data_IF_801269684970
#
_entry.id   IF_801269684970
#
_cell.length_a   1.000
_cell.length_b   1.000
_cell.length_c   1.000
_cell.angle_alpha   90.00
_cell.angle_beta   90.00
_cell.angle_gamma   90.00
#
_symmetry.space_group_name_H-M   'P 1'
#
loop_
_entity.id
_entity.type
_entity.pdbx_description
1 polymer ?
#
# COMPACT_ATOMS: atom_id res chain seq x y z
N UNK A 1 -7.07 40.39 -15.70
CA UNK A 1 -6.18 39.39 -15.88
C UNK A 1 -6.62 38.12 -16.12
N UNK A 2 -5.86 36.92 -17.01
CA UNK A 2 -6.26 35.63 -17.28
C UNK A 2 -5.66 35.17 -16.16
N UNK A 3 -5.77 34.32 -15.04
CA UNK A 3 -5.52 33.05 -14.41
C UNK A 3 -4.98 31.97 -15.47
N UNK A 4 -3.63 31.33 -15.22
CA UNK A 4 -3.22 30.24 -16.36
C UNK A 4 -4.01 29.07 -15.53
N UNK A 5 -3.71 27.93 -16.30
CA UNK A 5 -4.70 26.56 -16.52
C UNK A 5 -3.83 25.93 -14.80
N UNK A 6 -2.74 26.01 -14.73
CA UNK A 6 -1.69 25.06 -13.81
C UNK A 6 -1.87 25.80 -12.69
N UNK A 7 -2.65 26.90 -12.18
CA UNK A 7 -2.93 27.37 -10.88
C UNK A 7 -3.53 26.36 -9.82
N UNK A 8 -4.25 25.53 -9.99
CA UNK A 8 -4.44 24.76 -9.20
C UNK A 8 -3.30 23.15 -9.23
N UNK A 9 -3.30 23.07 -10.35
CA UNK A 9 -2.13 22.73 -9.45
C UNK A 9 -1.17 22.73 -9.00
N UNK A 10 -0.45 23.89 -8.81
CA UNK A 10 0.34 24.78 -8.22
C UNK A 10 -0.34 25.37 -6.56
N UNK A 11 -1.80 24.96 -6.51
CA UNK A 11 -2.43 24.98 -5.13
C UNK A 11 -2.11 23.58 -4.93
N UNK A 12 -2.17 22.52 -5.42
CA UNK A 12 -1.63 21.06 -5.28
C UNK A 12 -1.04 20.73 -4.70
N UNK A 13 0.46 20.93 -4.79
CA UNK A 13 1.61 21.08 -4.89
C UNK A 13 2.20 21.32 -3.87
N UNK A 14 1.16 22.81 -3.37
CA UNK A 14 1.74 23.19 -2.09
C UNK A 14 1.72 22.46 -0.52
N UNK A 15 1.08 21.36 -0.98
CA UNK A 15 0.80 20.58 0.22
C UNK A 15 0.44 21.37 1.88
N UNK A 16 0.87 20.99 2.78
CA UNK A 16 0.20 21.16 3.92
C UNK A 16 0.40 22.90 4.84
N UNK A 17 1.10 23.61 3.18
CA UNK A 17 1.10 25.14 2.81
C UNK A 17 0.13 26.09 2.34
N UNK A 18 -0.59 24.79 1.40
CA UNK A 18 -1.66 25.40 1.09
C UNK A 18 -2.34 26.62 1.26
N UNK A 19 -2.11 27.72 0.24
CA UNK A 19 -3.49 28.84 0.43
C UNK A 19 -2.99 29.57 -0.13
N UNK A 20 -4.57 30.14 -0.40
CA UNK A 20 -5.11 30.63 -1.98
C UNK A 20 -3.89 32.08 -2.11
N UNK A 21 -3.72 32.33 -0.81
CA UNK A 21 -2.35 33.58 -0.61
C UNK A 21 -1.09 33.48 -1.26
N UNK A 22 -0.43 32.44 -0.74
CA UNK A 22 0.30 31.81 -1.76
C UNK A 22 0.25 31.01 -3.40
N UNK A 23 -0.76 31.00 -3.47
CA UNK A 23 -1.27 30.92 -5.08
C UNK A 23 -0.93 32.36 -5.97
N UNK A 24 -1.66 33.38 -4.66
CA UNK A 24 -2.13 34.46 -5.80
C UNK A 24 -0.49 35.12 -5.84
N UNK A 25 0.29 35.56 -4.97
CA UNK A 25 1.64 35.59 -4.46
C UNK A 25 2.39 35.01 -5.67
N UNK A 26 2.15 33.56 -6.16
CA UNK A 26 3.13 33.31 -7.68
C UNK A 26 2.75 33.89 -8.76
N UNK A 27 1.36 33.90 -8.94
CA UNK A 27 0.76 34.50 -10.12
C UNK A 27 0.79 35.70 -10.19
N UNK A 28 1.15 36.39 -9.49
CA UNK A 28 1.26 38.00 -9.08
C UNK A 28 0.05 38.91 -9.15
N UNK A 29 -1.12 37.94 -9.16
CA UNK A 29 -2.52 38.33 -9.27
C UNK A 29 -3.19 38.96 -7.51
N UNK A 30 -4.12 39.46 -7.30
CA UNK A 30 -4.94 39.38 -6.32
C UNK A 30 -5.85 38.27 -5.75
N UNK A 31 -5.66 38.21 -4.28
CA UNK A 31 -5.91 37.05 -3.88
C UNK A 31 -7.52 36.44 -4.23
N UNK A 32 -8.37 37.77 -4.30
CA UNK A 32 -9.91 37.34 -4.77
C UNK A 32 -10.00 36.60 -6.27
N UNK A 33 -9.20 37.38 -7.16
CA UNK A 33 -9.06 36.59 -8.46
C UNK A 33 -9.01 34.86 -8.48
N UNK A 34 -7.97 34.46 -7.35
CA UNK A 34 -7.87 33.21 -7.21
C UNK A 34 -8.95 32.43 -6.30
N UNK A 35 -9.60 33.03 -5.31
CA UNK A 35 -10.81 32.77 -4.83
C UNK A 35 -12.12 32.83 -5.17
N UNK A 36 -12.22 33.53 -6.67
CA UNK A 36 -13.53 33.27 -7.61
C UNK A 36 -13.32 32.16 -8.54
N UNK A 37 -11.63 32.05 -8.84
CA UNK A 37 -11.12 30.95 -9.92
C UNK A 37 -11.41 29.76 -8.96
N UNK A 38 -11.20 29.82 -7.26
CA UNK A 38 -11.43 28.55 -6.53
C UNK A 38 -12.75 27.78 -6.50
N UNK A 39 -13.42 28.83 -6.30
CA UNK A 39 -14.93 28.72 -6.03
C UNK A 39 -16.01 28.02 -7.47
N UNK A 40 -15.40 28.65 -8.83
CA UNK A 40 -16.02 28.35 -9.80
C UNK A 40 -15.67 27.33 -10.30
N UNK A 41 -14.25 26.72 -10.19
CA UNK A 41 -13.41 25.28 -10.55
C UNK A 41 -13.51 24.32 -9.02
N UNK A 42 -14.53 24.75 -7.82
CA UNK A 42 -14.94 23.50 -6.82
C UNK A 42 -13.11 22.94 -6.55
N UNK A 43 -12.11 23.92 -6.38
CA UNK A 43 -10.77 23.55 -6.30
C UNK A 43 -10.89 22.76 -4.72
N UNK A 44 -11.79 22.92 -3.63
CA UNK A 44 -11.82 21.99 -2.50
C UNK A 44 -12.40 20.38 -3.28
N UNK A 45 -13.35 20.53 -4.03
CA UNK A 45 -14.11 19.55 -3.99
C UNK A 45 -12.93 18.24 -5.15
N UNK A 46 -12.47 18.93 -6.02
CA UNK A 46 -11.07 18.15 -6.72
C UNK A 46 -9.79 17.63 -6.11
N UNK A 47 -9.71 18.58 -5.04
CA UNK A 47 -8.52 18.51 -4.05
C UNK A 47 -8.99 16.91 -3.35
N UNK A 48 -10.66 17.04 -2.51
CA UNK A 48 -10.84 15.88 -1.85
C UNK A 48 -11.15 14.79 -3.00
N UNK A 49 -11.25 14.59 -4.42
CA UNK A 49 -11.15 13.54 -4.95
C UNK A 49 -10.26 13.37 -5.33
N UNK A 50 -9.17 13.82 -5.47
CA UNK A 50 -7.83 13.65 -5.74
C UNK A 50 -6.76 12.95 -4.54
N UNK A 51 -7.44 13.43 -3.17
CA UNK A 51 -6.98 12.75 -1.85
C UNK A 51 -7.81 11.36 -2.00
N UNK A 52 -8.85 11.42 -2.19
CA UNK A 52 -9.45 10.28 -2.11
C UNK A 52 -8.68 8.97 -2.97
N UNK A 53 -8.54 9.31 -4.43
CA UNK A 53 -7.74 8.42 -5.43
C UNK A 53 -6.69 8.00 -4.94
N UNK A 54 -5.93 8.88 -4.37
CA UNK A 54 -4.74 8.83 -3.39
C UNK A 54 -4.80 7.81 -2.77
N UNK A 55 -5.24 8.19 -1.80
CA UNK A 55 -5.76 7.03 -0.29
C UNK A 55 -6.11 5.90 -0.66
N UNK A 56 -7.13 5.40 -1.94
CA UNK A 56 -7.45 4.08 -2.72
C UNK A 56 -5.70 3.57 -3.23
N UNK A 57 -5.26 4.48 -4.07
CA UNK A 57 -3.91 3.52 -4.52
C UNK A 57 -3.02 3.52 -3.89
N UNK A 58 -3.20 3.85 -2.37
CA UNK A 58 -1.89 3.75 -1.13
C UNK A 58 -2.11 2.01 -0.82
N UNK A 59 -3.86 2.18 -0.45
CA UNK A 59 -4.13 1.31 0.27
C UNK A 59 -4.11 -0.58 -1.30
N UNK A 60 -4.81 0.13 -2.26
CA UNK A 60 -4.13 -0.76 -3.54
C UNK A 60 -2.80 -1.57 -3.27
N UNK A 61 -1.83 -0.39 -2.93
CA UNK A 61 0.22 -1.08 -3.24
C UNK A 61 0.29 -1.73 -1.62
N UNK A 62 -0.71 -1.27 -0.31
CA UNK A 62 0.26 -1.90 0.72
C UNK A 62 -0.94 -3.26 0.72
N UNK A 63 -2.41 -3.59 0.01
CA UNK A 63 -2.92 -5.07 -0.30
C UNK A 63 -1.41 -5.72 -1.07
N UNK A 64 -1.35 -5.07 -1.88
CA UNK A 64 -0.45 -6.08 -2.99
C UNK A 64 1.32 -6.00 -2.46
N UNK A 65 1.74 -5.07 -1.73
CA UNK A 65 2.94 -5.64 -0.68
C UNK A 65 2.76 -6.75 0.38
N UNK A 66 1.44 -6.61 0.66
CA UNK A 66 1.24 -7.72 1.52
C UNK A 66 1.09 -9.41 0.84
N UNK A 67 0.47 -9.19 -0.32
CA UNK A 67 0.42 -10.32 -0.95
C UNK A 67 1.98 -10.60 -1.87
N UNK A 68 2.82 -9.80 -2.03
CA UNK A 68 4.12 -10.25 -2.12
C UNK A 68 4.62 -10.75 -1.53
N UNK A 69 4.62 -9.85 -0.05
CA UNK A 69 5.61 -10.83 1.04
C UNK A 69 4.70 -11.95 1.57
N UNK A 70 3.84 -12.48 1.65
CA UNK A 70 3.09 -13.62 1.78
C UNK A 70 3.71 -15.00 0.88
N UNK A 71 3.79 -14.68 -0.65
CA UNK A 71 3.77 -15.02 -1.38
C UNK A 71 5.78 -15.59 -1.37
N UNK A 72 6.08 -14.53 -1.22
CA UNK A 72 8.02 -14.98 -1.05
C UNK A 72 7.99 -15.71 0.15
N UNK A 73 7.45 -15.36 1.26
CA UNK A 73 7.59 -16.26 2.61
C UNK A 73 6.77 -17.96 2.70
N UNK A 74 6.05 -17.92 1.52
CA UNK A 74 5.30 -19.56 1.18
C UNK A 74 6.11 -20.15 0.61
N UNK A 75 6.82 -19.10 -0.23
CA UNK A 75 8.10 -20.04 -0.90
C UNK A 75 9.57 -20.47 -0.07
N UNK A 76 10.18 -19.74 0.77
CA UNK A 76 10.98 -19.78 1.22
C UNK A 76 10.39 -21.32 2.21
N UNK A 77 9.22 -21.31 2.79
CA UNK A 77 8.60 -22.53 3.84
C UNK A 77 8.79 -23.47 3.10
N UNK A 78 8.41 -23.44 1.81
CA UNK A 78 8.31 -24.62 0.91
C UNK A 78 9.65 -25.23 0.18
N UNK A 79 10.71 -24.42 0.12
CA UNK A 79 12.12 -24.66 0.61
C UNK A 79 12.39 -25.47 1.27
N UNK A 80 12.06 -25.04 2.98
CA UNK A 80 12.36 -25.42 4.54
C UNK A 80 12.01 -27.11 4.76
N UNK A 81 10.41 -27.23 4.13
CA UNK A 81 9.86 -28.28 4.04
C UNK A 81 11.07 -29.69 3.34
N UNK A 82 10.94 -29.01 1.78
CA UNK A 82 11.49 -29.72 1.08
C UNK A 82 13.11 -30.19 1.40
N UNK A 83 13.56 -29.29 2.44
CA UNK A 83 14.81 -29.83 2.64
C UNK A 83 14.90 -30.55 3.52
N UNK A 84 14.16 -30.19 4.80
CA UNK A 84 13.74 -30.87 6.13
C UNK A 84 13.12 -32.69 5.77
N UNK A 85 12.60 -32.76 4.71
CA UNK A 85 12.37 -33.81 3.88
C UNK A 85 13.32 -34.87 3.61
N UNK A 86 14.17 -34.54 2.81
CA UNK A 86 15.64 -34.53 1.86
C UNK A 86 16.37 -35.62 3.78
N UNK A 87 16.45 -34.22 4.71
CA UNK A 87 17.32 -34.90 5.70
C UNK A 87 16.94 -35.73 6.25
N UNK A 88 15.79 -36.63 6.62
CA UNK A 88 14.75 -37.18 7.44
C UNK A 88 14.73 -38.38 6.15
N UNK A 89 15.11 -38.53 4.73
CA UNK A 89 15.62 -39.70 3.92
C UNK A 89 16.52 -39.79 4.11
N UNK A 90 17.65 -39.19 5.02
CA UNK A 90 18.98 -40.02 4.66
C UNK A 90 19.50 -40.41 6.08
N UNK A 91 18.85 -39.63 7.01
CA UNK A 91 19.21 -39.94 8.75
C UNK A 91 18.30 -41.23 9.24
N UNK A 92 19.07 -41.76 10.40
CA UNK A 92 18.32 -42.55 11.15
C UNK A 92 17.23 -41.65 11.99
N UNK A 93 16.06 -41.88 12.23
CA UNK A 93 14.67 -40.97 12.62
C UNK A 93 15.15 -40.49 14.19
N UNK A 94 16.08 -40.84 15.15
CA UNK A 94 16.46 -40.62 16.41
C UNK A 94 17.45 -39.82 16.04
N UNK A 95 17.85 -39.35 14.92
CA UNK A 95 19.01 -38.17 14.92
C UNK A 95 18.60 -37.08 14.20
N UNK A 96 17.47 -36.78 13.91
CA UNK A 96 16.49 -36.08 12.82
C UNK A 96 15.73 -34.83 13.69
N UNK A 97 15.79 -34.83 15.23
CA UNK A 97 14.74 -33.64 15.73
C UNK A 97 15.08 -32.34 14.94
N UNK A 98 15.87 -31.73 14.56
CA UNK A 98 16.10 -30.55 14.21
C UNK A 98 15.50 -30.31 12.80
N UNK A 99 15.44 -31.11 11.83
CA UNK A 99 14.33 -30.87 10.93
C UNK A 99 13.41 -30.98 11.15
N UNK A 100 12.82 -32.03 12.44
CA UNK A 100 11.23 -32.00 12.50
C UNK A 100 11.00 -30.86 13.04
N UNK A 101 12.11 -30.10 13.74
CA UNK A 101 11.33 -29.00 14.55
C UNK A 101 11.31 -27.71 13.28
N UNK A 102 12.28 -27.87 12.39
CA UNK A 102 12.03 -26.80 11.04
C UNK A 102 10.60 -27.19 10.24
N UNK A 103 10.56 -28.31 10.40
CA UNK A 103 8.95 -28.70 9.41
C UNK A 103 7.51 -28.62 10.10
N UNK A 104 8.10 -28.72 11.74
CA UNK A 104 6.20 -28.05 12.33
C UNK A 104 6.63 -26.42 12.50
N UNK A 105 7.85 -26.14 12.43
CA UNK A 105 7.61 -24.20 12.68
C UNK A 105 7.17 -24.34 10.98
N UNK A 106 7.69 -24.82 10.21
CA UNK A 106 6.72 -24.14 8.86
C UNK A 106 6.03 -23.99 8.93
N UNK A 107 5.48 -25.56 8.72
CA UNK A 107 4.27 -25.86 8.39
C UNK A 107 2.74 -24.95 8.91
N UNK A 108 3.20 -24.37 10.33
CA UNK A 108 2.60 -23.47 11.42
C UNK A 108 2.38 -22.30 11.04
N UNK A 109 3.42 -21.78 10.37
CA UNK A 109 3.76 -20.41 9.49
C UNK A 109 3.31 -20.23 8.12
N UNK A 110 2.98 -21.33 7.54
CA UNK A 110 2.14 -21.38 6.71
C UNK A 110 0.53 -21.79 6.83
N UNK A 111 0.44 -22.81 7.85
CA UNK A 111 -1.19 -22.57 7.68
C UNK A 111 -1.66 -20.88 8.66
N UNK A 112 -1.17 -20.31 9.01
CA UNK A 112 -0.78 -18.92 9.60
C UNK A 112 -1.26 -17.75 8.17
N UNK A 113 -0.41 -17.80 7.53
CA UNK A 113 -0.41 -17.19 6.32
C UNK A 113 -1.90 -17.29 5.65
N UNK A 114 -1.93 -18.80 5.19
CA UNK A 114 -3.37 -18.90 4.21
C UNK A 114 -4.51 -18.89 5.37
N UNK A 115 -4.70 -18.41 6.23
CA UNK A 115 -5.89 -18.56 7.17
C UNK A 115 -6.07 -16.88 7.31
N UNK A 116 -5.28 -16.12 7.15
CA UNK A 116 -4.76 -14.33 6.93
C UNK A 116 -5.35 -14.08 5.83
N UNK A 117 -4.85 -14.32 4.67
CA UNK A 117 -5.52 -14.63 3.04
C UNK A 117 -6.74 -14.85 3.21
N UNK A 118 -7.38 -16.08 3.84
CA UNK A 118 -8.53 -16.18 3.50
C UNK A 118 -10.08 -15.21 4.57
N UNK A 119 -9.70 -14.70 5.72
CA UNK A 119 -10.17 -14.38 6.18
C UNK A 119 -10.12 -12.18 5.39
N UNK A 120 -8.59 -12.18 4.85
CA UNK A 120 -8.89 -10.97 4.00
C UNK A 120 -10.06 -11.25 2.75
N UNK A 121 -9.69 -11.96 2.08
CA UNK A 121 -11.09 -12.64 1.03
C UNK A 121 -12.91 -12.02 1.02
N UNK A 122 -12.99 -13.19 2.61
CA UNK A 122 -14.01 -13.24 3.35
C UNK A 122 -14.48 -11.46 3.47
N UNK A 123 -13.64 -10.58 3.93
CA UNK A 123 -14.31 -9.33 4.29
C UNK A 123 -14.46 -8.08 2.81
N UNK A 124 -13.98 -8.84 1.70
CA UNK A 124 -14.11 -8.67 0.23
C UNK A 124 -15.39 -8.60 -0.44
N UNK A 125 -16.29 -9.69 0.33
CA UNK A 125 -17.38 -10.10 -0.61
C UNK A 125 -18.41 -10.05 0.29
N UNK A 126 -18.51 -9.49 1.53
CA UNK A 126 -19.67 -9.11 1.90
C UNK A 126 -19.99 -7.66 2.23
#
# INVERSE_FOLDING_TARGET
MKLPEDAFEYYVSLGSKRSYRAVAEHFGVEKRTITARAVREKWQDRLARIQERAREKVEDRMADTIAEMHERHLRVLQVILGRGLETLQSMPLTSAWEAIKALDLAMRREAEIRSQARSDSAQEDS
#
